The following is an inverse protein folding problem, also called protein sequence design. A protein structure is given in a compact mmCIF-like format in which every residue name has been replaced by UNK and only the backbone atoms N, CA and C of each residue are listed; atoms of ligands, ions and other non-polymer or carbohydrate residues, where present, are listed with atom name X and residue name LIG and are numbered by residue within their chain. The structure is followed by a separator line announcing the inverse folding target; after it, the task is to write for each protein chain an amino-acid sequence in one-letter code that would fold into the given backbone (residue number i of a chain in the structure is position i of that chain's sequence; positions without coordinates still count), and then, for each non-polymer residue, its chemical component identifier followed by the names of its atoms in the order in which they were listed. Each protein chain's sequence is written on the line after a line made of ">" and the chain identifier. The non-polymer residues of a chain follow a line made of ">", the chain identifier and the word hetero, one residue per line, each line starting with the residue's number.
data_IF_207466414790
#
_entry.id   IF_207466414790
#
_cell.length_a   1.000
_cell.length_b   1.000
_cell.length_c   1.000
_cell.angle_alpha   90.00
_cell.angle_beta   90.00
_cell.angle_gamma   90.00
#
_symmetry.space_group_name_H-M   'P 1'
#
loop_
_entity.id
_entity.type
_entity.pdbx_description
1 polymer ?
#
# COMPACT_ATOMS: atom_id res chain seq x y z
N UNK A 1 -3.71 6.11 18.16
CA UNK A 1 -3.55 5.74 17.02
C UNK A 1 -4.34 6.55 15.75
N UNK A 2 -3.34 6.78 14.97
CA UNK A 2 -3.68 7.40 13.44
C UNK A 2 -5.13 7.06 13.04
N UNK A 3 -6.06 7.78 12.45
CA UNK A 3 -6.98 6.73 11.88
C UNK A 3 -6.87 6.59 10.53
N UNK A 4 -6.58 5.59 10.55
CA UNK A 4 -5.30 5.15 8.55
C UNK A 4 -6.93 4.68 7.58
N UNK A 5 -7.30 4.87 6.72
CA UNK A 5 -8.00 4.98 5.83
C UNK A 5 -7.30 3.68 4.27
N UNK A 6 -8.63 3.41 3.90
CA UNK A 6 -8.03 2.46 3.12
C UNK A 6 -9.53 2.49 1.78
N UNK A 7 -9.06 3.30 0.73
CA UNK A 7 -10.28 3.30 -0.10
C UNK A 7 -10.85 1.82 -1.15
N UNK A 8 -11.92 1.63 -0.54
CA UNK A 8 -12.34 0.08 -1.46
C UNK A 8 -11.91 0.33 -3.06
N UNK A 9 -12.29 1.75 -3.38
CA UNK A 9 -11.92 1.62 -5.45
C UNK A 9 -10.41 1.26 -5.39
N UNK A 10 -9.67 0.79 -4.72
CA UNK A 10 -8.20 0.64 -4.83
C UNK A 10 -7.86 -0.86 -5.14
N UNK A 11 -6.80 -1.29 -5.24
CA UNK A 11 -6.24 -2.43 -4.71
C UNK A 11 -5.18 -2.49 -4.47
N UNK A 12 -4.48 -3.74 -3.29
CA UNK A 12 -3.57 -3.87 -2.86
C UNK A 12 -2.91 -4.87 -2.62
N UNK A 13 -1.29 -4.46 -2.18
CA UNK A 13 -0.27 -5.86 -2.23
C UNK A 13 0.06 -6.20 -0.67
N UNK A 14 0.90 -6.87 -0.66
CA UNK A 14 0.60 -7.82 1.42
C UNK A 14 2.25 -6.23 1.22
N UNK A 15 2.83 -5.82 0.31
CA UNK A 15 4.02 -4.86 0.72
C UNK A 15 3.51 -2.92 0.66
N UNK A 16 2.46 -3.12 1.14
CA UNK A 16 1.96 -1.44 1.59
C UNK A 16 2.17 -0.66 0.30
N UNK A 17 1.85 -1.49 -1.11
CA UNK A 17 1.51 0.05 -2.09
C UNK A 17 -0.01 -0.41 -2.38
N UNK A 18 -0.59 0.69 -3.08
CA UNK A 18 -1.78 0.56 -3.84
C UNK A 18 -1.63 0.68 -5.44
N UNK A 19 -2.92 0.06 -6.04
CA UNK A 19 -3.43 -0.11 -7.47
C UNK A 19 -4.52 0.96 -7.72
N UNK A 20 -4.80 1.94 -8.23
CA UNK A 20 -6.03 2.57 -8.73
C UNK A 20 -6.28 2.01 -10.71
N UNK A 21 -6.99 1.19 -10.67
CA UNK A 21 -7.08 1.44 -12.29
C UNK A 21 -8.16 2.19 -13.05
N UNK A 22 -8.12 2.89 -14.36
CA UNK A 22 -8.27 3.45 -14.70
C UNK A 22 -8.42 3.33 -16.80
N UNK A 23 -9.12 2.33 -17.35
CA UNK A 23 -8.91 1.75 -18.39
C UNK A 23 -7.97 1.15 -18.75
N UNK A 24 -7.18 0.83 -19.08
CA UNK A 24 -5.78 0.46 -19.48
C UNK A 24 -4.31 0.88 -18.82
N UNK A 25 -4.96 2.26 -17.92
CA UNK A 25 -4.01 2.49 -17.23
C UNK A 25 -3.82 2.25 -15.66
N UNK A 26 -3.14 2.26 -15.16
CA UNK A 26 -2.88 2.25 -13.65
C UNK A 26 -2.27 3.19 -12.85
N UNK A 27 -2.41 3.80 -11.58
CA UNK A 27 -1.69 4.68 -10.78
C UNK A 27 -1.33 3.72 -9.46
N UNK A 28 -0.49 4.16 -9.17
CA UNK A 28 0.41 3.48 -8.17
C UNK A 28 1.20 4.22 -7.40
N UNK A 29 1.07 3.91 -5.78
CA UNK A 29 1.76 4.38 -4.43
C UNK A 29 1.43 3.99 -3.53
N UNK A 30 2.12 4.46 -2.51
CA UNK A 30 1.90 3.50 -0.85
C UNK A 30 1.11 3.93 -0.05
N UNK A 31 0.59 3.10 0.64
CA UNK A 31 -0.60 3.04 1.53
C UNK A 31 -0.61 3.92 3.08
N UNK A 32 -1.89 4.54 3.06
CA UNK A 32 -1.52 5.18 4.46
C UNK A 32 -1.34 4.59 5.69
N UNK A 33 -0.83 3.03 5.52
CA UNK A 33 -0.09 2.42 6.57
C UNK A 33 1.25 2.64 6.44
N UNK A 34 2.00 2.47 4.83
CA UNK A 34 2.82 2.26 4.84
C UNK A 34 3.73 4.03 5.34
N UNK A 35 3.12 4.71 4.99
CA UNK A 35 3.74 6.17 5.07
C UNK A 35 3.50 6.06 6.95
N UNK A 36 2.72 5.61 7.28
CA UNK A 36 2.66 6.00 9.09
C UNK A 36 4.02 5.21 9.62
N UNK A 37 4.15 4.05 8.91
CA UNK A 37 4.70 3.03 9.62
C UNK A 37 6.54 3.71 9.40
N UNK A 38 6.93 4.46 8.19
CA UNK A 38 7.87 5.14 7.94
C UNK A 38 8.10 6.68 8.67
N UNK A 39 6.96 6.95 9.03
CA UNK A 39 6.88 8.51 9.38
C UNK A 39 7.36 9.67 8.56
N UNK A 40 8.36 10.48 9.04
CA UNK A 40 7.85 11.75 8.35
C UNK A 40 9.32 11.13 6.98
N UNK A 41 8.45 11.37 5.99
CA UNK A 41 9.17 11.19 4.06
C UNK A 41 10.17 12.26 4.07
N UNK A 42 11.66 12.09 3.41
CA UNK A 42 11.97 12.90 3.25
C UNK A 42 13.17 12.44 2.06
N UNK A 43 12.95 12.04 0.94
CA UNK A 43 13.49 11.05 0.21
C UNK A 43 12.86 10.54 -0.71
N UNK A 44 12.78 10.25 -1.91
CA UNK A 44 12.32 9.38 -2.39
C UNK A 44 13.55 9.09 -4.11
N UNK A 45 13.22 8.24 -4.52
CA UNK A 45 14.21 7.97 -5.62
C UNK A 45 13.02 6.94 -6.73
N UNK A 46 13.05 7.52 -7.53
CA UNK A 46 11.24 7.23 -8.52
C UNK A 46 12.91 7.05 -10.28
N UNK A 47 11.87 5.95 -10.39
CA UNK A 47 12.52 6.33 -12.44
C UNK A 47 12.04 7.64 -12.98
N UNK A 48 12.72 8.70 -12.90
CA UNK A 48 12.42 9.97 -13.54
C UNK A 48 11.87 9.67 -15.06
N UNK A 49 12.66 9.21 -15.55
CA UNK A 49 11.98 8.98 -16.80
C UNK A 49 11.30 7.88 -17.17
N UNK A 50 10.04 8.30 -17.55
CA UNK A 50 8.63 8.06 -18.39
C UNK A 50 9.07 6.90 -19.03
N UNK A 51 9.98 7.02 -20.07
CA UNK A 51 10.39 6.23 -21.16
C UNK A 51 10.34 4.32 -20.77
N UNK A 52 10.89 3.99 -18.85
CA UNK A 52 11.10 2.66 -18.94
C UNK A 52 10.07 1.90 -18.29
N UNK A 53 10.05 0.75 -18.32
CA UNK A 53 9.44 -0.20 -18.17
C UNK A 53 9.70 -0.54 -16.68
N UNK A 54 7.94 -1.22 -15.97
CA UNK A 54 8.39 -2.30 -14.41
C UNK A 54 7.60 -3.14 -14.27
N UNK A 55 8.30 -4.04 -14.00
CA UNK A 55 7.81 -5.24 -13.61
C UNK A 55 7.76 -5.87 -12.33
N UNK A 56 6.19 -6.47 -12.28
CA UNK A 56 5.80 -7.05 -11.55
C UNK A 56 6.72 -7.46 -10.16
N UNK A 57 6.53 -7.45 -8.89
CA UNK A 57 7.65 -7.67 -8.01
C UNK A 57 9.02 -7.15 -7.60
N UNK A 58 9.28 -6.72 -8.93
CA UNK A 58 10.50 -5.61 -9.53
C UNK A 58 10.46 -4.49 -8.85
N UNK A 59 11.59 -3.91 -7.99
CA UNK A 59 11.79 -2.39 -7.18
C UNK A 59 12.14 -1.81 -8.59
N UNK A 60 10.87 -0.64 -8.38
CA UNK A 60 10.98 0.62 -9.01
C UNK A 60 12.21 2.05 -8.73
N UNK A 61 12.06 1.46 -7.25
CA UNK A 61 12.42 2.78 -6.70
C UNK A 61 12.60 2.94 -5.17
N UNK A 62 13.16 3.66 -4.57
CA UNK A 62 13.45 3.63 -2.86
C UNK A 62 13.04 4.97 -2.41
N UNK A 63 12.64 4.97 -0.57
CA UNK A 63 11.62 5.76 -0.44
C UNK A 63 12.43 6.24 1.12
N UNK A 64 12.97 6.81 1.39
CA UNK A 64 13.57 7.37 2.88
C UNK A 64 12.81 8.23 3.57
N UNK A 65 12.46 7.92 5.28
CA UNK A 65 12.76 8.79 5.85
C UNK A 65 12.91 8.63 6.88
N UNK A 66 13.08 9.73 8.00
CA UNK A 66 14.45 10.03 9.02
C UNK A 66 14.39 8.48 9.86
N UNK A 67 13.52 7.63 9.67
CA UNK A 67 13.70 6.68 10.52
C UNK A 67 13.82 4.99 9.49
N UNK A 68 14.04 5.17 8.38
CA UNK A 68 13.91 4.17 7.29
C UNK A 68 13.87 4.52 6.05
N UNK A 69 14.69 3.82 5.43
CA UNK A 69 15.13 3.49 4.04
C UNK A 69 13.68 1.88 3.87
N UNK A 70 12.87 1.93 2.54
CA UNK A 70 12.52 0.69 2.32
C UNK A 70 12.41 0.92 0.82
N UNK A 71 12.28 -0.33 0.08
CA UNK A 71 12.21 -0.36 -1.80
C UNK A 71 10.74 -0.36 -1.83
N UNK A 72 10.82 0.41 -3.09
CA UNK A 72 9.41 0.40 -3.35
C UNK A 72 9.13 -0.54 -5.02
N UNK A 73 8.22 -1.57 -4.74
CA UNK A 73 8.19 -2.88 -5.33
C UNK A 73 7.12 -2.69 -6.13
N UNK A 74 7.01 -2.87 -7.35
CA UNK A 74 5.99 -2.88 -8.54
C UNK A 74 5.10 -3.94 -8.49
N UNK A 75 3.74 -3.00 -8.22
CA UNK A 75 2.38 -4.29 -7.99
C UNK A 75 1.78 -5.34 -9.29
N UNK A 76 2.22 -4.27 -10.36
CA UNK A 76 2.20 -5.00 -11.80
C UNK A 76 3.32 -5.05 -12.84
N UNK A 77 3.04 -5.51 -14.13
CA UNK A 77 4.18 -4.84 -15.34
C UNK A 77 3.32 -4.16 -15.66
N UNK A 78 4.05 -2.86 -16.33
CA UNK A 78 3.89 -1.61 -17.42
C UNK A 78 4.76 -0.84 -17.33
N UNK A 79 4.21 -0.42 -18.78
CA UNK A 79 4.75 0.41 -19.27
C UNK A 79 4.68 2.14 -18.76
N UNK A 80 5.55 2.69 -18.34
CA UNK A 80 5.40 3.69 -17.49
C UNK A 80 5.27 4.70 -18.30
N UNK A 81 3.73 5.62 -18.02
CA UNK A 81 3.10 6.67 -18.72
C UNK A 81 3.49 8.13 -17.70
N UNK A 82 3.36 8.31 -17.01
CA UNK A 82 3.81 9.32 -15.80
C UNK A 82 5.04 8.86 -14.41
N UNK A 83 5.15 9.73 -14.12
CA UNK A 83 6.12 10.05 -12.70
C UNK A 83 5.95 11.02 -12.34
N UNK A 84 5.57 10.83 -11.01
CA UNK A 84 4.81 12.59 -10.27
C UNK A 84 6.67 13.25 -9.74
N UNK A 85 6.83 13.59 -10.16
CA UNK A 85 7.82 14.82 -10.56
C UNK A 85 7.48 15.73 -9.33
N UNK A 86 6.51 16.06 -8.94
CA UNK A 86 7.14 17.13 -7.69
C UNK A 86 7.12 16.75 -6.30
N UNK A 87 7.45 15.23 -6.15
CA UNK A 87 7.72 14.56 -5.01
C UNK A 87 9.41 14.82 -5.35
N UNK A 88 9.75 15.09 -6.06
CA UNK A 88 11.80 15.77 -6.13
C UNK A 88 11.29 16.47 -4.96
N UNK A 89 10.54 17.95 -5.31
CA UNK A 89 10.70 18.90 -4.36
C UNK A 89 9.85 18.52 -3.12
N UNK A 90 8.86 17.74 -2.90
CA UNK A 90 7.88 18.23 -1.98
C UNK A 90 7.42 16.57 -1.51
N UNK A 91 8.48 15.36 -1.17
CA UNK A 91 8.15 14.21 -0.76
C UNK A 91 6.87 13.67 0.37
N UNK A 92 6.91 14.92 1.31
CA UNK A 92 5.61 15.17 2.10
C UNK A 92 4.42 14.92 1.40
N UNK A 93 4.29 15.42 0.73
CA UNK A 93 3.17 14.50 0.11
C UNK A 93 2.36 13.36 -0.16
N UNK A 94 3.80 12.20 0.27
CA UNK A 94 3.48 11.06 0.10
C UNK A 94 2.56 10.54 1.96
N UNK A 95 3.17 11.72 2.75
CA UNK A 95 2.64 11.61 4.22
C UNK A 95 1.18 12.55 4.08
N UNK A 96 0.71 13.25 3.34
CA UNK A 96 -0.28 14.24 3.73
C UNK A 96 -1.55 13.55 2.93
N UNK A 97 -0.80 12.74 1.76
CA UNK A 97 -1.93 12.78 0.61
C UNK A 97 -1.49 11.18 -0.44
N UNK A 98 -1.82 10.32 0.75
CA UNK A 98 -1.02 8.96 0.11
C UNK A 98 -1.63 8.23 -1.40
N UNK A 99 -3.18 8.59 -1.15
CA UNK A 99 -4.16 8.38 -2.04
C UNK A 99 -3.96 9.38 -2.98
N UNK A 100 -4.41 10.30 -3.27
CA UNK A 100 -4.03 11.58 -4.31
C UNK A 100 -3.08 12.15 -4.86
N UNK A 101 -2.25 13.13 -4.07
CA UNK A 101 -0.96 13.62 -4.81
C UNK A 101 0.18 12.94 -4.28
N UNK A 102 -0.13 12.24 -3.45
CA UNK A 102 1.37 10.83 -2.99
C UNK A 102 1.42 10.16 -4.34
N UNK A 103 0.66 10.19 -5.02
CA UNK A 103 0.80 8.64 -6.05
C UNK A 103 2.35 8.65 -7.02
N UNK A 104 2.99 7.65 -7.00
CA UNK A 104 4.10 7.93 -7.54
C UNK A 104 4.69 7.49 -8.92
N UNK A 105 3.65 6.29 -10.05
CA UNK A 105 3.57 6.00 -11.06
C UNK A 105 2.40 6.05 -11.65
N UNK A 106 2.36 6.22 -12.92
CA UNK A 106 0.95 6.02 -14.04
C UNK A 106 1.97 5.10 -14.76
N UNK A 107 1.45 4.01 -15.39
CA UNK A 107 1.29 2.89 -16.30
C UNK A 107 0.40 2.86 -17.11
N UNK A 108 0.75 2.27 -18.28
CA UNK A 108 -0.57 1.10 -18.99
C UNK A 108 0.43 -0.62 -18.57
N UNK A 109 -1.07 -0.86 -18.55
CA UNK A 109 -0.82 -1.87 -17.98
C UNK A 109 -0.53 -2.88 -19.32
N UNK A 110 0.37 -4.41 -18.94
CA UNK A 110 1.05 -4.93 -20.05
C UNK A 110 0.33 -6.48 -19.81
N UNK A 111 -0.04 -6.81 -18.46
CA UNK A 111 -0.28 -8.11 -17.88
C UNK A 111 -1.40 -7.87 -16.86
N UNK A 112 -3.09 -7.23 -17.40
CA UNK A 112 -3.95 -7.38 -16.67
C UNK A 112 -4.08 -8.72 -15.66
N UNK A 113 -3.88 -9.32 -15.80
CA UNK A 113 -4.05 -10.93 -14.95
C UNK A 113 -3.34 -10.63 -13.63
N UNK A 114 -2.09 -9.52 -13.50
CA UNK A 114 -1.72 -9.81 -12.62
C UNK A 114 -2.54 -8.74 -11.44
N UNK A 115 -3.32 -8.46 -12.03
CA UNK A 115 -4.55 -7.39 -10.97
C UNK A 115 -4.94 -8.84 -9.95
N UNK A 116 -5.55 -9.69 -10.82
CA UNK A 116 -6.57 -10.49 -10.01
C UNK A 116 -6.00 -11.49 -8.83
N UNK A 117 -4.55 -11.06 -8.61
CA UNK A 117 -3.80 -11.65 -6.94
C UNK A 117 -3.42 -10.35 -6.46
N UNK A 118 -4.05 -9.00 -6.54
CA UNK A 118 -4.37 -7.83 -5.95
C UNK A 118 -5.14 -7.47 -4.99
N UNK A 119 -5.43 -7.38 -3.58
CA UNK A 119 -5.97 -7.54 -2.52
C UNK A 119 -7.25 -6.42 -2.79
N UNK A 120 -8.02 -6.99 -2.40
CA UNK A 120 -9.13 -5.95 -1.90
C UNK A 120 -9.06 -5.20 -0.93
N UNK A 121 -9.45 -4.11 -0.74
CA UNK A 121 -9.32 -3.05 0.59
C UNK A 121 -9.94 -3.99 2.22
N UNK A 122 -11.31 -5.01 1.61
CA UNK A 122 -11.09 -5.44 2.93
C UNK A 122 -10.30 -6.77 3.49
N UNK A 123 -9.37 -7.70 2.36
CA UNK A 123 -8.79 -8.40 2.38
C UNK A 123 -7.06 -7.36 3.15
N UNK A 124 -6.92 -6.26 2.74
CA UNK A 124 -5.58 -5.37 3.40
C UNK A 124 -5.65 -5.42 4.38
N UNK A 125 -7.13 -5.03 5.13
CA UNK A 125 -7.22 -4.08 6.27
C UNK A 125 -6.13 -4.44 7.67
N UNK A 126 -5.34 -3.60 8.09
CA UNK A 126 -4.75 -3.33 9.39
C UNK A 126 -5.11 -4.46 10.40
N UNK A 127 -4.70 -5.83 10.95
CA UNK A 127 -5.30 -6.42 11.82
C UNK A 127 -5.80 -8.05 11.46
N UNK A 128 -5.52 -8.17 10.27
CA UNK A 128 -5.73 -9.72 9.52
C UNK A 128 -4.38 -9.99 9.63
N UNK A 129 -3.81 -11.20 9.85
CA UNK A 129 -2.74 -11.61 9.74
C UNK A 129 -2.49 -11.79 7.75
N UNK A 130 -1.66 -11.17 7.60
CA UNK A 130 -1.30 -11.63 5.85
C UNK A 130 0.37 -12.39 5.71
N UNK A 131 0.36 -13.30 4.63
CA UNK A 131 1.46 -14.09 4.75
C UNK A 131 2.88 -13.04 4.69
N UNK A 132 3.97 -13.54 5.49
CA UNK A 132 4.85 -11.94 5.74
C UNK A 132 4.69 -11.24 6.82
N UNK A 133 3.70 -10.79 7.37
CA UNK A 133 3.26 -9.50 7.76
C UNK A 133 3.30 -10.23 9.57
N UNK A 134 4.01 -9.39 9.91
CA UNK A 134 4.19 -9.24 11.52
C UNK A 134 3.02 -8.65 12.20
N UNK A 135 2.23 -9.91 13.46
CA UNK A 135 0.75 -9.03 14.02
C UNK A 135 1.23 -7.65 14.30
N UNK A 136 0.62 -6.92 14.64
CA UNK A 136 0.70 -5.45 15.45
C UNK A 136 0.45 -6.46 16.96
N UNK A 137 2.01 -5.94 17.37
CA UNK A 137 2.06 -6.77 18.88
C UNK A 137 0.93 -6.37 20.04
N UNK A 138 -0.27 -7.33 20.12
CA UNK A 138 -1.07 -7.35 21.22
C UNK A 138 -0.76 -6.23 22.08
N UNK A 139 -1.75 -5.22 22.60
CA UNK A 139 -1.17 -4.50 23.59
C UNK A 139 -1.35 -5.89 24.76
N UNK A 140 -0.07 -5.66 25.49
CA UNK A 140 0.09 -6.18 26.74
C UNK A 140 -1.52 -5.56 27.73
N UNK A 141 -2.34 -6.85 28.14
CA UNK A 141 -2.95 -6.39 29.16
C UNK A 141 -5.36 -6.14 28.82
N UNK A 142 -5.19 -6.75 27.15
CA UNK A 142 -6.77 -7.16 27.25
C UNK A 142 -7.08 -8.81 27.33
N UNK A 143 -7.67 -8.75 28.35
CA UNK A 143 -8.04 -10.10 28.48
C UNK A 143 -9.30 -11.06 27.38
N UNK A 144 -9.28 -12.13 26.92
CA UNK A 144 -10.06 -12.44 26.11
C UNK A 144 -11.28 -12.74 26.63
N UNK A 145 -12.25 -11.81 26.37
CA UNK A 145 -13.67 -12.25 26.24
C UNK A 145 -14.06 -13.15 25.40
N UNK A 146 -13.74 -14.37 26.02
CA UNK A 146 -14.42 -15.42 24.65
C UNK A 146 -15.29 -16.55 25.21
N UNK A 147 -16.84 -16.53 24.73
CA UNK A 147 -17.62 -17.75 25.19
C UNK A 147 -18.05 -17.50 26.48
N UNK A 148 -19.96 -18.03 26.78
CA UNK A 148 -20.67 -18.78 25.21
C UNK A 148 -22.05 -18.83 25.81
N UNK A 149 -23.16 -18.63 25.33
CA UNK A 149 -23.94 -19.17 25.33
C UNK A 149 -24.21 -20.57 25.49
N UNK A 150 -24.44 -21.17 26.58
CA UNK A 150 -24.91 -22.24 26.49
C UNK A 150 -26.59 -22.49 27.12
N UNK A 151 -27.60 -22.53 25.80
CA UNK A 151 -28.85 -22.95 26.29
C UNK A 151 -28.70 -24.18 27.24
N UNK A 152 -29.58 -24.37 28.55
CA UNK A 152 -30.65 -25.14 28.59
C UNK A 152 -31.84 -25.35 29.05
N UNK A 153 -32.65 -26.24 28.18
CA UNK A 153 -34.63 -26.08 27.95
C UNK A 153 -34.54 -27.34 29.04
N UNK A 154 -35.97 -27.44 30.06
CA UNK A 154 -36.36 -28.04 30.80
C UNK A 154 -35.67 -28.86 31.50
N UNK A 155 -36.90 -29.46 32.96
CA UNK A 155 -38.06 -29.01 33.04
C UNK A 155 -38.10 -28.99 34.48
#
# INVERSE_FOLDING_TARGET
>A
MANLTYPANLKYTESDEWVRVDGDQATIGITDYAQDQLGDIVYIELPWDASQSVSHEAKFGDIESVKATSELISPISGEMVKVNEALKDTPELINDSPYDEGWMLVVKVTKPEELDSLMSAEEYQPGRPLPGRPLPGRPQGSPLLYTGLASQSGV
#
